data_IF_073768822727
#
_entry.id   IF_073768822727
#
_cell.length_a   1.000
_cell.length_b   1.000
_cell.length_c   1.000
_cell.angle_alpha   90.00
_cell.angle_beta   90.00
_cell.angle_gamma   90.00
#
_symmetry.space_group_name_H-M   'P 1'
#
loop_
_entity.id
_entity.type
_entity.pdbx_description
1 polymer ?
#
# COMPACT_ATOMS: atom_id res chain seq x y z
N UNK A 1 23.59 10.99 67.26
CA UNK A 1 21.75 10.78 66.95
C UNK A 1 21.78 12.28 65.76
N UNK A 2 21.64 11.17 64.37
CA UNK A 2 20.57 11.51 63.51
C UNK A 2 21.10 12.40 62.70
N UNK A 3 21.42 12.42 61.18
CA UNK A 3 20.62 12.26 60.28
C UNK A 3 21.25 12.34 58.67
N UNK A 4 22.07 11.84 58.39
CA UNK A 4 21.81 10.89 56.92
C UNK A 4 20.95 11.51 55.87
N UNK A 5 21.22 13.17 55.44
CA UNK A 5 20.71 13.65 54.46
C UNK A 5 22.36 13.80 53.28
N UNK A 6 22.84 12.83 53.29
CA UNK A 6 23.80 12.56 52.08
C UNK A 6 23.21 11.66 51.29
N UNK A 7 23.23 11.44 50.28
CA UNK A 7 22.45 10.82 49.12
C UNK A 7 21.20 10.60 48.65
N UNK A 8 20.17 11.26 48.63
CA UNK A 8 19.36 11.23 47.67
C UNK A 8 18.82 12.42 46.66
N UNK A 9 19.97 13.26 46.54
CA UNK A 9 19.85 14.32 45.43
C UNK A 9 21.02 14.00 44.43
N UNK A 10 21.07 12.67 44.23
CA UNK A 10 22.16 12.09 43.32
C UNK A 10 22.37 10.65 42.17
N UNK A 11 20.51 10.55 42.46
CA UNK A 11 20.11 9.20 41.52
C UNK A 11 18.80 9.70 41.39
N UNK A 12 18.67 10.75 40.67
CA UNK A 12 17.78 11.48 39.42
C UNK A 12 18.26 11.69 38.16
N UNK A 13 19.61 11.83 37.55
CA UNK A 13 20.59 12.16 36.80
C UNK A 13 21.35 10.96 36.08
N UNK A 14 20.60 9.91 35.97
CA UNK A 14 21.07 8.68 35.52
C UNK A 14 19.35 7.99 34.88
N UNK A 15 18.74 8.16 34.54
CA UNK A 15 17.54 7.94 33.34
C UNK A 15 17.29 8.92 32.24
N UNK A 16 18.40 9.16 31.72
CA UNK A 16 18.65 9.45 29.92
C UNK A 16 18.64 7.83 29.69
N UNK A 17 17.77 6.89 29.94
CA UNK A 17 17.35 5.83 29.37
C UNK A 17 17.23 6.40 28.02
N UNK A 18 18.55 5.68 27.04
CA UNK A 18 18.12 5.93 25.62
C UNK A 18 17.55 5.13 25.03
N UNK A 19 15.87 5.55 24.87
CA UNK A 19 15.37 4.93 24.27
C UNK A 19 15.96 4.41 22.82
N UNK A 20 15.86 3.33 22.30
CA UNK A 20 16.26 2.52 20.82
C UNK A 20 15.24 4.03 20.20
N UNK A 21 16.21 4.48 19.67
CA UNK A 21 15.41 5.26 18.56
C UNK A 21 15.40 4.26 17.88
N UNK A 22 14.01 3.92 17.79
CA UNK A 22 12.80 2.81 16.58
C UNK A 22 13.96 3.09 15.52
N UNK A 23 14.43 2.60 14.86
CA UNK A 23 14.96 2.67 13.36
C UNK A 23 13.59 2.85 12.49
N UNK A 24 13.45 4.16 12.66
CA UNK A 24 12.25 4.26 12.02
C UNK A 24 12.61 4.08 10.35
N UNK A 25 11.83 3.35 9.84
CA UNK A 25 12.23 3.06 8.16
C UNK A 25 11.17 4.28 7.72
N UNK A 26 11.38 5.66 8.44
CA UNK A 26 11.12 6.75 8.02
C UNK A 26 11.59 7.23 6.56
N UNK A 27 10.63 7.36 5.27
CA UNK A 27 11.33 8.30 4.30
C UNK A 27 12.01 9.44 4.55
N UNK A 28 12.67 9.80 3.76
CA UNK A 28 13.28 11.18 3.68
C UNK A 28 12.10 12.00 3.18
N UNK A 29 12.34 13.50 3.97
CA UNK A 29 11.15 14.40 2.74
C UNK A 29 11.48 14.10 1.76
N UNK A 30 10.39 14.50 1.25
CA UNK A 30 10.45 13.97 -0.63
C UNK A 30 8.93 13.98 -1.23
N UNK A 31 9.38 13.83 -2.84
CA UNK A 31 8.18 13.14 -3.78
C UNK A 31 8.12 11.56 -4.14
N UNK A 32 7.42 10.96 -3.66
CA UNK A 32 7.16 9.89 -4.76
C UNK A 32 6.01 9.38 -5.04
N UNK A 33 6.50 8.24 -5.69
CA UNK A 33 5.15 7.53 -6.18
C UNK A 33 4.95 5.96 -5.51
N UNK A 34 3.79 5.51 -4.79
CA UNK A 34 3.03 4.61 -4.58
C UNK A 34 2.12 3.98 -4.99
N UNK A 35 2.52 2.32 -5.37
CA UNK A 35 1.42 1.70 -6.06
C UNK A 35 0.42 1.35 -4.96
N UNK A 36 -1.07 0.95 -5.07
CA UNK A 36 -1.81 0.45 -4.25
C UNK A 36 -2.61 0.05 -4.72
N UNK A 37 -4.05 -0.75 -4.68
CA UNK A 37 -5.34 -1.31 -5.21
C UNK A 37 -6.15 -1.12 -3.91
N UNK A 38 -7.49 -0.99 -4.75
CA UNK A 38 -8.66 -0.80 -3.62
C UNK A 38 -9.02 -2.26 -3.47
N UNK A 39 -9.43 -2.58 -2.15
CA UNK A 39 -10.02 -3.77 -1.76
C UNK A 39 -11.46 -3.90 -1.49
N UNK A 40 -12.54 -4.45 -1.45
CA UNK A 40 -13.78 -5.10 -1.31
C UNK A 40 -13.75 -4.75 0.59
N UNK A 41 -14.24 -4.50 1.61
CA UNK A 41 -14.85 -4.40 3.32
C UNK A 41 -14.18 -5.18 3.72
N UNK A 42 -14.65 -6.59 3.46
CA UNK A 42 -14.85 -8.17 3.89
C UNK A 42 -13.83 -8.83 3.32
N UNK A 43 -12.91 -8.74 2.36
CA UNK A 43 -12.13 -9.39 2.13
C UNK A 43 -11.43 -9.33 0.76
N UNK A 44 -10.10 -9.58 0.61
CA UNK A 44 -8.90 -9.40 -0.07
C UNK A 44 -8.96 -9.21 -2.00
N UNK A 45 -9.91 -9.69 -1.86
CA UNK A 45 -10.51 -9.21 -3.42
C UNK A 45 -10.45 -7.85 -3.76
N UNK A 46 -9.81 -7.23 -5.20
CA UNK A 46 -9.97 -6.09 -5.71
C UNK A 46 -11.97 -5.62 -5.50
N UNK A 47 -11.97 -4.64 -5.08
CA UNK A 47 -13.06 -3.71 -5.16
C UNK A 47 -13.29 -3.14 -7.17
N UNK A 48 -14.18 -3.52 -7.53
CA UNK A 48 -14.73 -2.35 -8.50
C UNK A 48 -14.24 -1.18 -8.36
N UNK A 49 -14.15 -0.76 -7.25
CA UNK A 49 -14.06 0.43 -7.17
C UNK A 49 -12.30 1.10 -7.31
N UNK A 50 -11.64 0.18 -7.41
CA UNK A 50 -10.24 -0.32 -8.26
C UNK A 50 -10.19 0.98 -9.47
N UNK A 51 -11.20 0.35 -10.10
CA UNK A 51 -10.84 0.96 -11.85
C UNK A 51 -10.67 2.66 -11.88
N UNK A 52 -11.67 3.00 -10.92
CA UNK A 52 -11.58 4.45 -10.69
C UNK A 52 -10.94 5.48 -10.20
N UNK A 53 -10.02 4.64 -9.45
CA UNK A 53 -8.81 5.43 -9.01
C UNK A 53 -7.78 4.99 -9.75
N UNK A 54 -6.98 6.22 -9.98
CA UNK A 54 -5.96 5.86 -11.03
C UNK A 54 -4.38 5.72 -10.20
N UNK A 55 -3.64 5.00 -10.88
CA UNK A 55 -2.20 4.47 -9.96
C UNK A 55 -0.82 4.87 -10.85
N UNK A 56 -0.06 5.60 -10.25
CA UNK A 56 0.49 4.89 -8.59
C UNK A 56 -0.44 6.24 -8.43
N UNK A 57 -0.41 6.01 -7.29
CA UNK A 57 -0.82 7.19 -6.07
C UNK A 57 0.79 8.25 -5.88
N UNK A 58 0.56 9.73 -5.68
CA UNK A 58 1.60 10.63 -5.28
C UNK A 58 1.81 10.18 -3.84
N UNK A 59 3.08 10.36 -3.30
CA UNK A 59 3.51 10.35 -1.97
C UNK A 59 4.37 11.40 -1.43
N UNK A 60 3.83 12.55 -0.70
CA UNK A 60 4.58 13.68 -0.22
C UNK A 60 5.47 13.37 1.19
N UNK A 61 6.74 13.24 1.63
CA UNK A 61 7.07 13.39 2.75
C UNK A 61 7.28 14.76 3.40
N UNK A 62 7.00 15.23 4.50
CA UNK A 62 7.74 16.23 5.25
C UNK A 62 7.52 16.57 6.45
N UNK A 63 8.66 16.60 6.93
CA UNK A 63 9.14 17.02 8.45
C UNK A 63 7.89 15.25 9.38
N UNK A 64 8.62 14.76 8.60
CA UNK A 64 7.71 13.10 9.51
C UNK A 64 6.20 12.88 8.59
N UNK A 65 5.99 13.28 8.19
CA UNK A 65 4.37 13.27 8.03
C UNK A 65 3.79 13.40 6.45
N UNK A 66 2.93 12.83 6.30
CA UNK A 66 2.99 11.64 4.91
C UNK A 66 1.42 11.95 4.33
N UNK A 67 1.58 12.72 3.07
CA UNK A 67 0.37 13.26 2.78
C UNK A 67 0.25 12.11 1.24
N UNK A 68 -0.47 12.03 1.07
CA UNK A 68 -1.59 10.97 -0.06
C UNK A 68 -2.11 11.66 -1.10
N UNK A 69 -1.60 11.82 -2.19
CA UNK A 69 -2.62 12.26 -3.13
C UNK A 69 -3.35 11.45 -4.57
N UNK A 70 -4.39 11.15 -4.29
CA UNK A 70 -4.97 10.20 -5.18
C UNK A 70 -5.67 10.37 -6.17
N UNK A 71 -5.60 10.31 -7.80
CA UNK A 71 -6.14 10.97 -8.79
C UNK A 71 -7.61 9.74 -8.89
N UNK A 72 -8.89 10.46 -9.27
CA UNK A 72 -10.12 10.06 -9.06
C UNK A 72 -10.89 10.43 -10.35
N UNK A 73 -11.49 9.31 -11.62
CA UNK A 73 -11.60 9.40 -12.58
C UNK A 73 -13.23 9.30 -12.22
N UNK A 74 -14.01 9.42 -13.31
CA UNK A 74 -15.62 9.89 -13.07
C UNK A 74 -15.86 10.59 -11.65
N UNK A 75 -15.20 11.52 -11.70
CA UNK A 75 -15.28 12.54 -10.22
C UNK A 75 -16.58 12.85 -9.89
N UNK A 76 -17.22 12.95 -10.99
CA UNK A 76 -18.87 13.33 -10.26
C UNK A 76 -19.96 12.23 -9.98
N UNK A 77 -19.58 10.69 -9.94
CA UNK A 77 -19.75 9.68 -8.90
C UNK A 77 -19.42 10.02 -8.07
N UNK A 78 -18.24 9.74 -7.25
CA UNK A 78 -18.05 9.74 -6.22
C UNK A 78 -18.35 11.39 -5.12
N UNK A 79 -19.80 11.50 -4.69
CA UNK A 79 -19.93 12.41 -3.94
C UNK A 79 -19.26 12.62 -2.67
N UNK A 80 -18.54 11.32 -2.22
CA UNK A 80 -17.95 11.63 -1.06
C UNK A 80 -16.50 10.73 -0.95
N UNK A 81 -15.56 10.73 -0.38
CA UNK A 81 -14.49 9.98 -0.12
C UNK A 81 -13.67 10.46 0.84
N UNK A 82 -13.83 9.67 2.32
CA UNK A 82 -13.30 9.86 3.75
C UNK A 82 -12.45 8.43 3.96
N UNK A 83 -11.23 9.12 4.68
CA UNK A 83 -10.26 8.25 5.08
C UNK A 83 -10.07 8.16 6.63
N UNK A 84 -9.86 6.94 6.73
CA UNK A 84 -10.08 6.23 8.42
C UNK A 84 -8.31 6.85 9.09
N UNK A 85 -8.95 7.41 10.18
CA UNK A 85 -7.96 8.51 10.98
C UNK A 85 -7.72 7.85 12.74
N UNK A 86 -7.07 8.62 13.11
CA UNK A 86 -7.05 7.85 15.05
C UNK A 86 -8.22 9.00 15.05
N UNK A 87 -8.94 9.59 14.80
CA UNK A 87 -10.21 10.01 15.19
C UNK A 87 -11.77 9.70 14.32
N UNK A 88 -11.47 8.11 13.80
CA UNK A 88 -12.42 8.05 13.25
C UNK A 88 -12.39 7.88 11.51
N UNK A 89 -13.24 9.03 11.01
CA UNK A 89 -12.92 9.08 9.33
C UNK A 89 -12.91 10.32 8.63
N UNK A 90 -12.47 11.17 8.38
CA UNK A 90 -12.02 12.58 7.66
C UNK A 90 -12.15 12.27 6.10
N UNK A 91 -13.01 13.10 5.77
CA UNK A 91 -12.98 13.54 4.60
C UNK A 91 -11.34 14.15 4.06
N UNK A 92 -11.57 13.63 2.49
CA UNK A 92 -10.34 14.11 1.90
C UNK A 92 -10.55 15.20 1.16
N UNK A 93 -9.39 15.88 0.94
CA UNK A 93 -9.22 17.18 0.60
C UNK A 93 -9.03 17.13 -1.09
N UNK A 94 -10.08 18.09 -1.78
CA UNK A 94 -9.57 18.23 -3.03
C UNK A 94 -8.53 19.43 -3.43
N UNK A 95 -7.73 19.00 -3.94
CA UNK A 95 -6.24 19.88 -4.18
C UNK A 95 -6.30 19.90 -6.07
N UNK A 96 -6.95 19.55 -6.44
CA UNK A 96 -6.93 19.94 -8.37
C UNK A 96 -8.42 18.95 -9.03
N UNK A 97 -8.86 19.84 -9.53
CA UNK A 97 -10.27 19.05 -10.70
C UNK A 97 -9.56 19.45 -11.36
N UNK A 98 -10.11 18.71 -12.52
CA UNK A 98 -10.14 18.43 -13.98
C UNK A 98 -11.95 17.96 -14.54
N UNK A 99 -12.73 19.46 -14.63
CA UNK A 99 -14.20 18.70 -14.96
C UNK A 99 -14.07 18.53 -16.69
N UNK A 100 -13.45 19.15 -17.83
CA UNK A 100 -13.18 18.50 -18.80
C UNK A 100 -13.25 16.72 -19.03
N UNK A 101 -11.67 16.80 -17.75
CA UNK A 101 -12.06 15.17 -17.87
C UNK A 101 -12.64 14.03 -17.31
N UNK A 102 -13.30 14.95 -16.56
CA UNK A 102 -14.22 14.11 -15.26
C UNK A 102 -13.52 13.62 -13.87
N UNK A 103 -12.16 14.37 -13.79
CA UNK A 103 -11.11 13.89 -12.99
C UNK A 103 -10.79 15.02 -11.72
N UNK A 104 -10.55 14.27 -10.86
CA UNK A 104 -10.01 14.98 -9.47
C UNK A 104 -8.34 14.44 -9.14
N UNK A 105 -7.92 15.08 -8.00
CA UNK A 105 -7.02 14.99 -7.35
C UNK A 105 -7.72 15.00 -5.41
N UNK A 106 -7.65 13.75 -4.51
CA UNK A 106 -8.16 13.60 -3.51
C UNK A 106 -7.00 14.01 -2.41
N UNK A 107 -6.62 14.53 -1.63
CA UNK A 107 -5.99 14.23 -0.69
C UNK A 107 -5.86 13.82 0.39
N UNK A 108 -4.87 13.12 1.16
CA UNK A 108 -5.45 12.91 2.76
C UNK A 108 -4.11 12.27 3.96
N UNK A 109 -3.89 13.40 5.01
CA UNK A 109 -2.56 12.88 5.56
C UNK A 109 -2.32 11.39 6.25
N UNK A 110 -1.61 11.18 6.40
CA UNK A 110 -1.33 9.46 7.35
C UNK A 110 -0.33 10.02 8.34
N UNK A 111 -0.52 9.28 9.60
CA UNK A 111 1.39 9.56 10.18
C UNK A 111 2.13 8.88 9.79
N UNK A 112 1.76 7.37 9.18
CA UNK A 112 2.32 6.33 8.85
C UNK A 112 2.20 5.88 7.43
N UNK A 113 2.72 5.24 6.14
CA UNK A 113 1.88 4.39 5.85
C UNK A 113 1.48 3.42 6.00
N UNK A 114 0.42 2.82 6.16
CA UNK A 114 0.08 1.26 6.72
C UNK A 114 0.10 0.68 5.66
N UNK A 115 -0.44 -0.54 5.66
CA UNK A 115 -0.56 -1.63 4.82
C UNK A 115 -1.85 -1.72 4.34
N UNK A 116 -2.92 -1.28 4.71
CA UNK A 116 -4.55 -1.02 4.64
C UNK A 116 -4.56 -0.07 5.35
N UNK A 117 -5.32 1.22 4.43
CA UNK A 117 -5.79 2.17 5.35
C UNK A 117 -7.77 1.98 4.51
N UNK A 118 -8.47 2.25 5.59
CA UNK A 118 -10.14 1.88 5.32
C UNK A 118 -10.34 3.35 4.93
N UNK A 119 -11.86 2.93 3.89
CA UNK A 119 -12.21 4.57 3.66
C UNK A 119 -13.75 4.16 3.21
N UNK A 120 -14.24 5.43 3.47
CA UNK A 120 -15.95 5.01 3.72
C UNK A 120 -16.44 6.24 2.06
N UNK A 121 -16.74 5.71 0.94
CA UNK A 121 -17.17 6.47 -0.29
C UNK A 121 -18.79 6.60 -0.17
N UNK A 122 -19.21 7.60 -0.77
CA UNK A 122 -20.75 7.71 -1.54
C UNK A 122 -20.65 7.79 -2.85
N UNK A 123 -21.27 6.93 -3.72
CA UNK A 123 -21.50 6.63 -4.72
C UNK A 123 -22.89 6.84 -5.42
N UNK A 124 -22.69 7.71 -6.44
CA UNK A 124 -23.88 7.72 -7.13
C UNK A 124 -24.07 8.61 -8.71
N UNK A 125 -25.09 7.61 -9.14
CA UNK A 125 -24.68 7.94 -10.81
C UNK A 125 -25.93 7.94 -11.21
N UNK A 126 -26.07 9.57 -11.79
CA UNK A 126 -27.48 9.80 -12.92
C UNK A 126 -28.13 8.68 -13.61
N UNK A 127 -29.23 8.57 -13.91
CA UNK A 127 -29.68 7.50 -14.55
C UNK A 127 -29.29 7.57 -16.07
N UNK A 128 -28.63 9.27 -16.36
CA UNK A 128 -29.29 9.77 -17.83
C UNK A 128 -27.21 9.22 -18.25
N UNK A 129 -26.56 8.83 -16.74
CA UNK A 129 -25.43 8.38 -17.19
C UNK A 129 -24.94 6.45 -17.34
N UNK A 130 -26.15 5.87 -16.58
CA UNK A 130 -26.81 4.89 -16.29
C UNK A 130 -27.50 4.40 -17.23
N UNK A 131 -27.66 4.17 -18.52
CA UNK A 131 -28.89 3.65 -18.84
C UNK A 131 -29.57 2.32 -18.78
N UNK A 132 -30.68 2.00 -18.46
CA UNK A 132 -31.28 0.94 -18.29
C UNK A 132 -31.47 0.29 -16.80
N UNK A 133 -30.62 1.07 -15.53
CA UNK A 133 -30.48 0.88 -14.22
C UNK A 133 -31.06 1.87 -13.13
N UNK A 134 -31.38 2.58 -13.64
CA UNK A 134 -32.26 4.02 -13.37
C UNK A 134 -31.10 4.70 -12.38
N UNK A 135 -31.29 5.59 -11.32
CA UNK A 135 -30.28 6.08 -10.14
C UNK A 135 -29.80 5.35 -9.55
N UNK A 136 -28.12 5.25 -9.52
CA UNK A 136 -27.94 4.19 -8.65
C UNK A 136 -26.99 5.31 -7.50
N UNK A 137 -27.29 4.88 -6.20
CA UNK A 137 -27.08 5.58 -5.04
C UNK A 137 -26.82 4.43 -4.02
N UNK A 138 -25.27 4.75 -3.57
CA UNK A 138 -24.98 3.50 -2.65
C UNK A 138 -23.60 3.86 -1.71
N UNK A 139 -23.33 3.45 -0.61
CA UNK A 139 -22.28 3.84 0.26
C UNK A 139 -21.78 2.55 0.73
N UNK A 140 -20.06 2.97 0.31
CA UNK A 140 -19.55 1.77 0.66
C UNK A 140 -18.19 1.88 1.66
N UNK A 141 -17.59 1.05 2.52
CA UNK A 141 -16.69 0.85 2.93
C UNK A 141 -15.82 0.27 2.12
N UNK A 142 -14.70 0.71 1.42
CA UNK A 142 -13.09 -0.02 0.72
C UNK A 142 -11.80 0.05 1.68
N UNK A 143 -10.99 -0.59 1.33
CA UNK A 143 -9.58 -0.69 1.52
C UNK A 143 -8.77 -0.54 0.46
N UNK A 144 -7.85 0.81 1.13
CA UNK A 144 -6.72 1.30 0.18
C UNK A 144 -5.40 0.51 0.25
N UNK A 145 -5.04 -0.76 -0.19
CA UNK A 145 -4.05 -1.41 0.07
C UNK A 145 -2.54 -1.18 -0.43
N UNK A 146 -1.57 -0.63 -0.09
CA UNK A 146 -0.81 0.09 0.12
C UNK A 146 0.35 -0.73 -0.38
N UNK A 147 1.58 -0.79 -2.14
CA UNK A 147 2.30 -1.51 -2.02
C UNK A 147 3.72 -0.73 -1.52
N UNK A 148 4.20 -0.76 0.37
CA UNK A 148 5.62 -0.31 0.25
C UNK A 148 6.81 -0.94 -0.54
N UNK A 149 7.04 -1.51 -1.01
CA UNK A 149 8.45 -1.91 -1.54
C UNK A 149 8.11 -1.48 -3.21
N UNK A 150 6.90 -0.37 -4.08
CA UNK A 150 7.01 -0.21 -4.96
C UNK A 150 7.32 1.37 -5.22
N UNK A 151 7.89 2.52 -3.52
CA UNK A 151 8.46 3.32 -3.48
C UNK A 151 9.06 3.47 -4.51
N UNK A 152 9.11 4.80 -5.21
CA UNK A 152 9.74 5.02 -6.20
C UNK A 152 9.88 7.00 -5.84
N UNK A 153 11.10 7.86 -5.91
CA UNK A 153 11.49 8.74 -5.65
C UNK A 153 11.05 9.18 -7.07
N UNK A 154 10.18 10.84 -7.57
CA UNK A 154 9.46 11.12 -8.28
C UNK A 154 11.05 12.45 -8.61
N UNK A 155 11.89 12.04 -9.48
CA UNK A 155 13.05 12.95 -10.07
C UNK A 155 11.88 14.20 -10.79
N UNK A 156 12.25 15.21 -10.00
CA UNK A 156 12.17 16.44 -11.17
C UNK A 156 13.03 16.30 -12.66
N UNK A 157 12.24 16.07 -13.97
CA UNK A 157 13.15 16.15 -14.66
C UNK A 157 13.33 17.56 -14.93
N UNK A 158 14.86 17.81 -14.84
CA UNK A 158 15.41 18.95 -15.11
C UNK A 158 15.71 18.47 -16.52
N UNK A 159 15.93 19.57 -17.76
CA UNK A 159 16.30 19.23 -18.80
C UNK A 159 17.66 19.18 -18.43
N UNK A 160 18.37 18.06 -18.27
CA UNK A 160 19.87 17.84 -18.90
C UNK A 160 20.24 17.18 -19.75
N UNK A 161 20.68 18.44 -20.57
CA UNK A 161 21.93 18.52 -22.03
C UNK A 161 22.25 16.84 -21.90
N UNK A 162 22.08 16.76 -22.72
CA UNK A 162 23.20 15.30 -24.03
C UNK A 162 24.36 15.77 -23.81
N UNK A 163 25.87 15.55 -23.41
CA UNK A 163 27.07 15.63 -24.08
C UNK A 163 27.98 14.92 -23.26
N UNK A 164 28.81 14.07 -24.00
CA UNK A 164 29.30 12.75 -24.11
C UNK A 164 30.70 12.63 -23.52
N UNK A 165 31.18 11.78 -22.57
CA UNK A 165 33.25 11.29 -22.08
C UNK A 165 33.00 10.66 -23.10
N UNK A 166 33.78 10.26 -24.16
CA UNK A 166 34.62 9.70 -25.00
C UNK A 166 35.57 8.42 -24.33
N UNK A 167 35.97 7.43 -24.39
CA UNK A 167 37.37 7.04 -24.71
C UNK A 167 37.24 5.82 -24.85
N UNK A 168 37.40 4.33 -26.14
CA UNK A 168 38.41 3.87 -26.33
C UNK A 168 37.88 3.01 -27.53
N UNK A 169 38.33 3.19 -28.39
CA UNK A 169 38.34 2.66 -29.80
C UNK A 169 38.08 1.40 -30.16
N UNK A 170 37.37 0.26 -31.15
CA UNK A 170 37.96 -0.16 -32.19
C UNK A 170 37.21 -0.80 -33.23
N UNK A 171 36.66 -1.06 -34.14
CA UNK A 171 36.20 -1.43 -35.28
C UNK A 171 34.82 -1.35 -36.34
N UNK A 172 34.96 -0.94 -36.98
CA UNK A 172 34.17 -0.89 -38.17
C UNK A 172 33.11 -1.89 -39.17
N UNK A 173 32.33 -1.84 -39.31
CA UNK A 173 31.89 -2.41 -40.54
C UNK A 173 30.04 -1.84 -40.89
N UNK A 174 30.11 -0.87 -42.16
CA UNK A 174 28.64 -0.75 -42.61
C UNK A 174 28.20 -1.68 -43.46
N UNK A 175 27.12 -2.46 -42.97
CA UNK A 175 26.26 -2.63 -44.47
C UNK A 175 24.83 -2.51 -44.17
N UNK A 176 24.09 -1.84 -45.31
CA UNK A 176 22.39 -1.24 -45.24
C UNK A 176 21.93 -2.63 -46.19
N UNK A 177 20.67 -3.12 -45.73
CA UNK A 177 20.20 -3.96 -47.07
C UNK A 177 18.24 -3.64 -46.85
N UNK A 178 17.92 -3.16 -47.13
CA UNK A 178 16.35 -2.92 -47.10
C UNK A 178 15.83 -3.90 -47.52
N UNK A 179 14.47 -4.87 -47.43
CA UNK A 179 13.28 -4.90 -47.38
C UNK A 179 12.31 -5.85 -47.26
N UNK A 180 11.20 -5.06 -46.78
CA UNK A 180 9.86 -5.68 -46.51
C UNK A 180 9.65 -6.86 -47.19
N UNK A 181 8.34 -7.50 -46.04
CA UNK A 181 7.82 -8.71 -46.72
C UNK A 181 6.80 -9.20 -45.70
N UNK A 182 5.71 -8.74 -45.87
CA UNK A 182 4.46 -9.54 -45.10
C UNK A 182 4.48 -11.16 -45.40
N UNK A 183 3.56 -11.88 -44.39
CA UNK A 183 3.47 -13.16 -44.89
C UNK A 183 2.66 -14.01 -43.17
N UNK A 184 1.91 -14.10 -43.38
CA UNK A 184 1.08 -15.15 -41.90
C UNK A 184 1.79 -16.46 -41.63
N UNK A 185 1.55 -16.76 -40.53
CA UNK A 185 1.00 -18.15 -40.01
C UNK A 185 0.13 -18.40 -38.93
N UNK A 186 -0.54 -19.20 -38.95
CA UNK A 186 -2.01 -19.72 -37.81
C UNK A 186 -1.29 -20.22 -36.53
N UNK A 187 -2.53 -20.86 -36.10
CA UNK A 187 -2.99 -21.92 -35.33
C UNK A 187 -2.69 -21.77 -33.80
N UNK A 188 -3.25 -22.37 -32.93
CA UNK A 188 -3.28 -22.57 -31.64
C UNK A 188 -2.53 -22.93 -30.62
N UNK A 189 -1.90 -22.24 -29.30
CA UNK A 189 -1.48 -23.39 -28.46
C UNK A 189 -2.20 -22.54 -26.97
N UNK A 190 -2.28 -23.77 -26.26
CA UNK A 190 -2.78 -23.68 -25.19
C UNK A 190 -1.38 -23.61 -24.23
N UNK A 191 -1.52 -22.66 -23.61
CA UNK A 191 -0.15 -22.71 -22.09
C UNK A 191 -1.31 -22.18 -20.78
N UNK A 192 -1.12 -23.58 -20.03
CA UNK A 192 -0.52 -24.01 -18.43
C UNK A 192 -0.73 -22.86 -17.93
N UNK A 193 -1.49 -22.95 -16.86
CA UNK A 193 -1.56 -22.27 -15.71
C UNK A 193 -0.34 -22.21 -15.06
N UNK A 194 0.46 -21.33 -15.21
CA UNK A 194 1.49 -21.52 -13.64
C UNK A 194 0.75 -20.83 -12.16
N UNK A 195 0.77 -21.69 -12.06
CA UNK A 195 0.52 -21.88 -10.27
C UNK A 195 1.96 -21.58 -9.94
N UNK A 196 2.27 -20.85 -8.70
CA UNK A 196 3.36 -21.03 -8.03
C UNK A 196 3.23 -21.53 -6.84
N UNK A 197 3.71 -23.06 -6.72
CA UNK A 197 3.89 -23.95 -5.46
C UNK A 197 4.95 -22.65 -4.44
N UNK A 198 3.94 -22.65 -3.08
CA UNK A 198 4.18 -22.07 -1.77
C UNK A 198 5.08 -23.02 -1.82
N UNK A 199 6.19 -23.26 -1.56
CA UNK A 199 7.09 -23.90 -1.41
C UNK A 199 7.79 -23.36 0.12
N UNK A 200 7.12 -23.22 1.25
CA UNK A 200 7.54 -22.34 2.47
C UNK A 200 7.18 -23.50 3.50
N UNK A 201 8.55 -24.65 3.53
CA UNK A 201 8.03 -25.98 4.66
C UNK A 201 8.80 -24.96 5.64
N UNK A 202 8.97 -23.33 6.05
CA UNK A 202 9.30 -22.94 7.03
C UNK A 202 8.38 -22.84 8.47
N UNK A 203 7.00 -23.02 8.27
CA UNK A 203 6.08 -23.05 9.29
C UNK A 203 5.51 -24.18 9.96
N UNK A 204 5.80 -25.39 9.12
CA UNK A 204 4.83 -26.50 9.71
C UNK A 204 5.05 -26.77 10.74
N UNK A 205 6.34 -27.09 11.04
CA UNK A 205 6.66 -27.63 12.20
C UNK A 205 6.13 -26.99 13.66
N UNK A 206 5.84 -25.68 13.52
CA UNK A 206 5.33 -25.06 14.11
C UNK A 206 4.18 -25.18 15.03
N UNK A 207 3.42 -25.51 13.60
CA UNK A 207 2.00 -26.11 14.18
C UNK A 207 1.75 -27.40 14.46
N UNK A 208 2.79 -28.47 14.29
CA UNK A 208 2.61 -29.34 14.78
C UNK A 208 2.86 -29.56 15.96
N UNK A 209 4.10 -28.52 16.27
CA UNK A 209 4.63 -28.54 17.59
C UNK A 209 3.19 -28.34 18.90
N UNK A 210 2.26 -26.83 17.98
CA UNK A 210 1.11 -26.32 18.59
C UNK A 210 0.36 -27.55 18.88
N UNK A 211 -0.14 -28.44 17.85
CA UNK A 211 -1.31 -29.78 18.36
C UNK A 211 -0.48 -30.33 18.88
N UNK A 212 0.83 -30.76 19.36
CA UNK A 212 1.06 -31.83 20.06
C UNK A 212 0.99 -31.06 21.77
N UNK A 213 1.40 -30.01 21.97
CA UNK A 213 0.89 -29.46 22.69
C UNK A 213 -0.80 -29.23 23.50
N UNK A 214 -1.48 -28.51 22.35
CA UNK A 214 -2.49 -28.27 22.68
C UNK A 214 -3.56 -29.85 23.34
N UNK A 215 -3.12 -30.79 22.13
CA UNK A 215 -4.06 -31.98 22.82
C UNK A 215 -3.20 -32.68 24.12
N UNK A 216 -1.75 -32.96 24.62
CA UNK A 216 -1.24 -33.34 26.08
C UNK A 216 -1.67 -32.42 27.05
N UNK A 217 -2.61 -31.19 26.58
CA UNK A 217 -3.07 -30.15 27.49
C UNK A 217 -4.00 -30.34 27.94
N UNK A 218 -4.96 -31.02 26.72
CA UNK A 218 -6.29 -31.38 26.83
C UNK A 218 -6.66 -32.81 27.44
N UNK A 219 -5.74 -33.58 27.43
CA UNK A 219 -5.45 -34.84 28.02
C UNK A 219 -5.38 -34.59 29.40
N UNK A 220 -4.56 -33.94 30.14
CA UNK A 220 -3.90 -33.87 31.34
C UNK A 220 -5.53 -33.10 32.19
N UNK A 221 -5.81 -32.25 31.25
CA UNK A 221 -6.93 -31.60 31.59
C UNK A 221 -7.94 -32.40 31.85
N UNK A 222 -8.47 -33.63 30.49
CA UNK A 222 -9.61 -34.14 30.94
C UNK A 222 -9.43 -35.87 32.54
N UNK A 223 -8.37 -35.93 32.74
CA UNK A 223 -7.85 -36.93 33.52
C UNK A 223 -8.09 -35.94 35.24
N UNK A 224 -7.48 -35.21 34.95
CA UNK A 224 -7.60 -34.48 36.60
C UNK A 224 -9.52 -34.01 36.37
N UNK A 225 -10.08 -34.13 35.48
CA UNK A 225 -12.04 -33.88 36.40
C UNK A 225 -12.12 -35.30 36.48
N UNK A 226 -11.49 -36.49 35.58
CA UNK A 226 -12.06 -37.79 36.48
C UNK A 226 -11.64 -38.28 37.56
N UNK A 227 -10.07 -38.25 38.22
CA UNK A 227 -9.66 -38.30 39.22
C UNK A 227 -10.31 -37.78 41.03
N UNK A 228 -11.37 -36.73 40.41
CA UNK A 228 -12.35 -36.20 41.63
C UNK A 228 -13.44 -37.04 41.58
N UNK A 229 -14.09 -38.23 41.74
CA UNK A 229 -15.18 -38.96 42.07
C UNK A 229 -14.53 -40.12 42.85
#
# INVERSE_FOLDING_TARGET
MKRIFSAVFLLFAFFCASLPASANDSLADGTYTINYKILKADSDSVSIANDYWEKPAKLIVKNGKYIVQVTLNHSSWIKEFKVSNKNGFADTKVVSADPSANKRVAQFELDQVPDIVLSQIHVYIPEDEFPGEGVYDSRYTIRLKFDKNSIQTVRGNGNGSKEPSASAAAGTSNEKSDRNGTGQQNEADKQTENNPETGDSALLYVFIALFLLSTTFLIIRFKSRFKVL
#
